data_IF_105038944273
#
_entry.id   IF_105038944273
#
_cell.length_a   1.000
_cell.length_b   1.000
_cell.length_c   1.000
_cell.angle_alpha   90.00
_cell.angle_beta   90.00
_cell.angle_gamma   90.00
#
_symmetry.space_group_name_H-M   'P 1'
#
loop_
_entity.id
_entity.type
_entity.pdbx_description
1 polymer ?
#
# COMPACT_ATOMS: atom_id res chain seq x y z
N UNK A 1 18.87 25.74 4.74
CA UNK A 1 18.00 26.94 4.90
C UNK A 1 16.75 26.37 4.01
N UNK A 2 15.88 25.78 4.29
CA UNK A 2 14.73 25.27 3.29
C UNK A 2 13.62 26.57 2.76
N UNK A 3 13.79 27.21 1.75
CA UNK A 3 12.83 28.20 1.06
C UNK A 3 11.20 27.47 1.22
N UNK A 4 10.74 28.12 1.77
CA UNK A 4 8.96 27.61 1.65
C UNK A 4 8.50 28.92 1.13
N UNK A 5 8.16 28.42 0.05
CA UNK A 5 7.24 28.96 -1.16
C UNK A 5 5.91 29.75 -0.23
N UNK A 6 5.14 31.29 -0.85
CA UNK A 6 4.60 32.08 0.42
C UNK A 6 3.54 32.60 -0.98
N UNK A 7 2.21 33.25 -0.58
CA UNK A 7 1.43 33.67 -1.43
C UNK A 7 0.99 34.82 -0.62
N UNK A 8 0.28 35.92 -1.39
CA UNK A 8 -0.25 37.04 -0.21
C UNK A 8 -1.17 37.03 -1.03
N UNK A 9 -2.55 36.84 -0.22
CA UNK A 9 -3.78 36.92 -0.36
C UNK A 9 -4.39 37.74 0.41
N UNK A 10 -4.76 39.01 -0.01
CA UNK A 10 -6.01 39.78 0.47
C UNK A 10 -4.75 40.41 1.94
N UNK A 11 -3.48 40.48 1.71
CA UNK A 11 -2.72 40.76 3.11
C UNK A 11 -2.65 39.97 4.33
N UNK A 12 -2.80 38.60 3.70
CA UNK A 12 -2.63 37.71 4.19
C UNK A 12 -1.75 36.76 3.64
N UNK A 13 -0.30 36.15 4.50
CA UNK A 13 0.62 35.72 3.97
C UNK A 13 0.53 34.21 4.18
N UNK A 14 -0.07 33.16 3.10
CA UNK A 14 0.08 31.68 2.75
C UNK A 14 1.00 31.00 2.52
N UNK A 15 1.79 30.12 3.42
CA UNK A 15 2.90 28.97 2.78
C UNK A 15 2.30 28.33 2.54
N UNK A 16 3.23 27.20 1.46
CA UNK A 16 2.90 26.68 0.72
C UNK A 16 4.06 25.45 0.36
N UNK A 17 3.91 24.15 0.52
CA UNK A 17 4.59 23.31 -0.43
C UNK A 17 3.93 22.35 -1.40
N UNK A 18 4.85 22.38 -2.62
CA UNK A 18 4.34 21.59 -2.87
C UNK A 18 4.99 20.47 -3.45
N UNK A 19 4.17 19.15 -3.82
CA UNK A 19 4.87 17.89 -4.04
C UNK A 19 4.48 16.70 -4.93
N UNK A 20 5.88 16.95 -5.89
CA UNK A 20 5.39 16.27 -7.29
C UNK A 20 5.39 14.88 -6.87
N UNK A 21 4.08 14.18 -7.96
CA UNK A 21 3.88 12.92 -7.51
C UNK A 21 5.34 12.12 -8.51
N UNK A 22 5.52 10.86 -7.83
CA UNK A 22 6.79 10.01 -8.58
C UNK A 22 6.32 9.04 -9.50
N UNK A 23 5.12 9.32 -10.50
CA UNK A 23 4.60 8.57 -11.22
C UNK A 23 4.41 9.77 -12.30
N UNK A 24 4.35 9.55 -13.45
CA UNK A 24 4.09 10.25 -14.74
C UNK A 24 3.23 10.31 -15.42
N UNK A 25 2.11 9.99 -14.88
CA UNK A 25 0.61 10.75 -15.32
C UNK A 25 -0.13 11.18 -14.22
N UNK A 26 -1.21 12.10 -14.91
CA UNK A 26 -1.50 13.39 -14.79
C UNK A 26 -2.97 12.74 -13.17
N UNK A 27 -2.45 12.85 -12.05
CA UNK A 27 -3.47 12.58 -11.26
C UNK A 27 -4.01 13.95 -10.52
N UNK A 28 -5.20 13.83 -9.98
CA UNK A 28 -5.62 14.53 -9.19
C UNK A 28 -4.59 15.77 -8.35
N UNK A 29 -5.12 16.47 -8.11
CA UNK A 29 -4.38 17.14 -6.53
C UNK A 29 -4.92 17.20 -5.18
N UNK A 30 -4.59 16.65 -4.58
CA UNK A 30 -4.93 17.09 -2.80
C UNK A 30 -4.38 17.91 -2.33
N UNK A 31 -5.00 19.23 -1.66
CA UNK A 31 -4.94 19.77 -1.16
C UNK A 31 -5.09 19.44 0.20
N UNK A 32 -3.92 19.61 1.17
CA UNK A 32 -4.09 19.50 2.75
C UNK A 32 -3.77 20.81 3.28
N UNK A 33 -5.04 21.20 4.06
CA UNK A 33 -4.91 22.17 5.18
C UNK A 33 -4.91 21.88 6.40
N UNK A 34 -3.57 22.38 7.05
CA UNK A 34 -3.86 21.89 8.68
C UNK A 34 -4.19 22.92 9.47
N UNK A 35 -4.85 21.44 10.38
CA UNK A 35 -5.82 22.58 11.68
C UNK A 35 -4.84 23.63 12.60
N UNK A 36 -5.38 24.05 13.72
CA UNK A 36 -4.59 24.73 14.43
C UNK A 36 -3.82 23.67 15.33
N UNK A 37 -2.42 24.50 15.52
CA UNK A 37 -1.43 23.50 16.31
C UNK A 37 -0.70 22.77 15.53
N UNK A 38 -0.73 22.47 14.01
CA UNK A 38 -0.38 21.17 13.45
C UNK A 38 0.39 22.23 12.09
N UNK A 39 1.75 21.49 12.02
CA UNK A 39 2.72 22.43 10.76
C UNK A 39 3.06 21.70 9.62
N UNK A 40 3.80 21.97 8.29
CA UNK A 40 3.80 21.22 7.33
C UNK A 40 4.31 19.68 7.50
N UNK A 41 5.01 19.50 8.34
CA UNK A 41 6.12 18.49 9.35
C UNK A 41 4.92 17.26 10.02
N UNK A 42 3.55 17.66 10.05
CA UNK A 42 2.49 17.59 10.93
C UNK A 42 1.86 16.14 9.93
N UNK A 43 2.33 16.32 8.78
CA UNK A 43 2.03 14.94 7.28
C UNK A 43 2.98 14.24 6.52
N UNK A 44 4.28 14.60 7.32
CA UNK A 44 5.33 13.66 7.10
C UNK A 44 5.07 11.65 7.12
N UNK A 45 4.22 11.57 8.27
CA UNK A 45 4.43 10.25 7.94
C UNK A 45 3.38 9.32 7.43
N UNK A 46 2.14 10.26 6.81
CA UNK A 46 1.33 9.94 5.76
C UNK A 46 1.52 10.21 4.37
N UNK A 47 2.50 11.10 4.37
CA UNK A 47 2.91 11.55 2.62
C UNK A 47 3.14 10.67 1.91
N UNK A 48 4.35 9.82 1.82
CA UNK A 48 4.41 8.14 1.20
C UNK A 48 3.67 7.57 0.85
N UNK A 49 2.11 7.29 0.97
CA UNK A 49 1.27 7.00 0.71
C UNK A 49 0.27 7.42 -0.08
N UNK A 50 -0.09 8.79 0.27
CA UNK A 50 -0.90 9.86 -0.57
C UNK A 50 -0.12 10.05 -1.97
N UNK A 51 1.39 10.57 -2.20
CA UNK A 51 2.23 10.37 -3.03
C UNK A 51 2.17 9.35 -4.02
N UNK A 52 1.74 8.00 -3.79
CA UNK A 52 1.51 7.38 -5.13
C UNK A 52 0.11 7.42 -5.57
N UNK A 53 -0.72 8.44 -5.28
CA UNK A 53 -1.64 8.57 -6.18
C UNK A 53 -2.11 9.96 -6.41
N UNK A 54 -1.40 10.45 -5.71
CA UNK A 54 -1.82 12.29 -5.60
C UNK A 54 -0.49 12.88 -5.90
N UNK A 55 -1.07 14.49 -6.66
CA UNK A 55 -0.25 14.99 -6.66
C UNK A 55 -0.39 16.43 -5.19
N UNK A 56 0.08 16.45 -4.48
CA UNK A 56 0.10 17.03 -3.02
C UNK A 56 0.21 18.52 -3.16
N UNK A 57 -0.58 19.67 -2.55
CA UNK A 57 -0.84 21.24 -2.13
C UNK A 57 -0.45 21.12 -0.45
N UNK A 58 0.35 21.23 0.08
CA UNK A 58 0.48 21.92 1.60
C UNK A 58 0.21 22.76 1.36
N UNK A 59 -0.55 23.47 2.52
CA UNK A 59 -0.71 24.74 2.60
C UNK A 59 -0.53 24.91 4.54
N UNK A 60 0.23 26.13 4.60
CA UNK A 60 0.27 26.57 6.32
C UNK A 60 -0.06 27.44 6.57
N UNK A 61 -1.67 27.55 7.35
CA UNK A 61 -2.10 29.12 7.84
C UNK A 61 -0.92 29.55 9.12
N UNK A 62 -0.50 30.45 8.70
CA UNK A 62 0.11 30.88 9.92
C UNK A 62 -1.21 31.66 10.99
N UNK A 63 -1.00 31.03 12.00
CA UNK A 63 -1.25 31.57 13.60
C UNK A 63 -0.50 32.74 13.91
N UNK A 64 -1.09 33.79 13.93
CA UNK A 64 -0.43 34.91 14.28
C UNK A 64 -0.62 35.43 15.83
N UNK A 65 0.29 34.90 16.61
CA UNK A 65 -0.28 34.29 18.60
C UNK A 65 0.90 34.86 19.01
N UNK A 66 1.25 36.64 19.64
CA UNK A 66 2.38 36.81 20.03
C UNK A 66 2.60 36.26 21.46
N UNK A 67 2.05 35.09 22.13
CA UNK A 67 2.25 34.18 23.18
C UNK A 67 2.94 33.31 22.82
N UNK A 68 4.38 33.30 22.86
CA UNK A 68 5.54 32.49 22.87
C UNK A 68 5.73 31.13 23.68
N UNK A 69 4.40 30.67 24.95
CA UNK A 69 4.03 29.57 25.09
C UNK A 69 3.07 28.55 25.27
N UNK A 70 2.64 29.33 24.14
CA UNK A 70 1.07 28.24 23.22
C UNK A 70 1.99 27.71 22.29
N UNK A 71 2.66 28.13 21.11
CA UNK A 71 3.90 27.72 20.49
C UNK A 71 4.46 26.97 20.84
N UNK A 72 5.21 26.29 22.04
CA UNK A 72 6.01 25.97 22.68
C UNK A 72 5.20 24.27 22.70
N UNK A 73 3.55 24.85 23.40
CA UNK A 73 2.71 23.36 23.84
C UNK A 73 2.59 22.28 22.49
N UNK A 74 2.20 23.68 21.60
CA UNK A 74 1.41 23.04 20.25
C UNK A 74 2.76 22.05 19.13
N UNK A 75 4.03 22.62 19.53
CA UNK A 75 5.14 22.17 19.05
C UNK A 75 5.72 20.49 19.64
N UNK A 76 5.27 20.67 20.89
CA UNK A 76 5.18 19.29 21.69
C UNK A 76 4.09 18.26 21.34
N UNK A 77 2.98 18.87 21.37
CA UNK A 77 2.25 18.06 20.85
C UNK A 77 1.76 17.63 19.65
N UNK A 78 2.90 18.29 18.57
CA UNK A 78 3.02 17.99 17.61
C UNK A 78 3.94 16.90 17.19
N UNK A 79 4.66 16.72 17.86
CA UNK A 79 6.21 15.99 17.91
C UNK A 79 5.62 14.47 18.71
N UNK A 80 4.91 14.79 19.44
CA UNK A 80 4.44 13.82 20.36
C UNK A 80 3.45 12.80 19.42
N UNK A 81 2.33 13.35 18.38
CA UNK A 81 1.47 13.05 17.44
C UNK A 81 2.45 12.26 16.61
N UNK A 82 3.31 12.44 16.12
CA UNK A 82 3.99 12.41 15.30
C UNK A 82 4.58 11.02 15.47
N UNK A 83 5.69 10.84 16.75
CA UNK A 83 6.13 9.82 17.03
C UNK A 83 5.10 8.84 16.79
N UNK A 84 3.58 8.70 17.78
CA UNK A 84 3.08 7.83 17.84
C UNK A 84 2.58 7.57 16.35
N UNK A 85 2.31 8.24 15.21
CA UNK A 85 1.80 8.29 14.13
C UNK A 85 3.34 7.00 13.51
N UNK A 86 4.23 7.90 13.30
CA UNK A 86 5.23 7.37 13.32
C UNK A 86 5.23 4.87 13.77
N UNK A 87 5.15 5.26 14.87
CA UNK A 87 5.53 3.76 15.93
C UNK A 87 4.24 3.28 15.59
N UNK A 88 3.23 4.13 15.37
CA UNK A 88 1.99 2.87 14.81
C UNK A 88 2.07 2.62 13.35
N UNK A 89 2.69 3.36 12.35
CA UNK A 89 2.97 2.88 10.71
C UNK A 89 3.80 1.79 10.75
N UNK A 90 5.08 1.62 11.42
CA UNK A 90 5.78 0.98 12.11
C UNK A 90 5.83 -0.65 12.63
N UNK A 91 4.74 -0.66 13.46
CA UNK A 91 3.95 -1.66 13.70
C UNK A 91 2.82 -1.90 12.64
N UNK A 92 1.90 -1.00 12.11
CA UNK A 92 1.19 -1.90 10.89
C UNK A 92 2.21 -2.38 9.92
N UNK A 93 3.00 -1.90 9.32
CA UNK A 93 4.17 -2.67 8.45
C UNK A 93 4.46 -3.86 8.63
N UNK A 94 5.14 -4.07 9.98
CA UNK A 94 5.39 -5.38 10.78
C UNK A 94 4.12 -6.34 10.37
N UNK A 95 2.65 -5.96 10.38
CA UNK A 95 1.89 -6.89 10.50
C UNK A 95 1.28 -6.84 9.45
N UNK A 96 2.11 -6.30 7.99
CA UNK A 96 1.15 -6.57 6.83
C UNK A 96 1.86 -7.49 6.30
N UNK A 97 1.61 -8.68 5.47
CA UNK A 97 2.67 -9.82 5.07
C UNK A 97 3.40 -9.67 3.43
N UNK A 98 4.77 -9.95 3.94
CA UNK A 98 5.38 -9.54 2.77
C UNK A 98 6.00 -10.90 1.76
N UNK A 99 5.97 -10.43 0.65
CA UNK A 99 6.54 -11.95 -0.10
C UNK A 99 7.78 -11.39 -0.86
N UNK A 100 8.75 -12.36 -0.61
CA UNK A 100 9.89 -11.99 -1.78
C UNK A 100 9.39 -13.41 -2.66
N UNK A 101 9.61 -13.57 -3.86
CA UNK A 101 10.17 -14.54 -4.84
C UNK A 101 11.22 -13.90 -5.83
N UNK A 102 12.04 -15.30 -5.67
CA UNK A 102 13.00 -15.37 -6.76
C UNK A 102 12.60 -16.10 -7.80
N UNK A 103 12.92 -15.93 -9.29
CA UNK A 103 12.49 -16.77 -10.22
C UNK A 103 13.30 -16.59 -10.91
N UNK A 104 14.52 -15.87 -11.26
CA UNK A 104 15.27 -16.14 -12.40
C UNK A 104 16.43 -17.19 -12.00
N UNK A 105 16.63 -17.61 -11.22
CA UNK A 105 17.31 -19.15 -10.93
C UNK A 105 17.05 -19.82 -10.72
N UNK A 106 16.38 -20.15 -9.38
CA UNK A 106 15.18 -21.11 -8.87
C UNK A 106 13.71 -20.40 -8.71
N UNK A 107 12.94 -21.35 -8.39
CA UNK A 107 11.81 -21.03 -8.29
C UNK A 107 11.61 -20.82 -6.45
N UNK A 108 11.66 -19.28 -5.73
CA UNK A 108 11.94 -19.84 -4.23
C UNK A 108 10.94 -18.35 -4.23
N UNK A 109 10.44 -18.95 -3.04
CA UNK A 109 8.89 -18.12 -2.01
C UNK A 109 9.35 -17.83 -0.64
N UNK A 110 9.24 -17.21 -0.38
CA UNK A 110 9.62 -16.33 0.80
C UNK A 110 8.54 -15.68 1.51
N UNK A 111 7.67 -15.63 2.63
CA UNK A 111 6.39 -14.97 3.19
C UNK A 111 7.14 -14.91 4.41
N UNK A 112 7.16 -13.57 4.77
CA UNK A 112 7.76 -12.95 5.77
C UNK A 112 9.46 -13.11 6.36
N UNK A 113 10.15 -13.41 5.08
CA UNK A 113 11.13 -13.94 5.57
C UNK A 113 11.23 -15.66 5.07
N UNK A 114 10.42 -15.98 5.84
CA UNK A 114 10.27 -17.88 6.08
C UNK A 114 9.83 -18.47 4.44
N UNK A 115 10.88 -19.27 4.18
CA UNK A 115 10.36 -20.31 2.51
C UNK A 115 9.23 -20.87 2.77
N UNK A 116 8.51 -20.82 1.81
CA UNK A 116 7.22 -21.83 1.55
C UNK A 116 8.06 -23.21 0.30
N UNK A 117 8.48 -24.22 0.94
CA UNK A 117 9.30 -25.06 0.58
C UNK A 117 8.65 -26.01 -0.58
N UNK A 118 7.70 -26.04 0.19
CA UNK A 118 6.77 -27.41 -0.60
C UNK A 118 5.35 -27.12 -0.85
N UNK A 119 4.45 -28.30 -1.76
CA UNK A 119 3.46 -27.86 -2.29
C UNK A 119 2.80 -27.31 -3.50
N UNK A 120 4.02 -26.40 -4.18
CA UNK A 120 4.48 -25.88 -5.29
C UNK A 120 3.48 -26.49 -6.09
N UNK A 121 4.04 -27.83 -6.49
CA UNK A 121 3.95 -28.72 -7.60
C UNK A 121 2.67 -29.55 -7.60
N UNK A 122 1.89 -29.32 -6.93
CA UNK A 122 0.30 -29.66 -6.66
C UNK A 122 -0.86 -28.58 -7.20
N UNK A 123 -1.27 -28.85 -7.75
CA UNK A 123 -2.88 -28.55 -8.09
C UNK A 123 -2.30 -27.28 -9.50
N UNK A 124 -1.70 -27.34 -10.08
CA UNK A 124 -1.11 -26.12 -10.70
C UNK A 124 -0.77 -24.63 -10.06
N UNK A 125 -0.14 -25.24 -8.74
CA UNK A 125 -0.03 -23.84 -7.56
C UNK A 125 0.86 -22.72 -8.09
N UNK A 126 2.30 -23.31 -8.79
CA UNK A 126 3.71 -22.62 -9.16
C UNK A 126 3.18 -21.61 -10.03
N UNK A 127 2.23 -22.01 -11.25
CA UNK A 127 1.82 -21.44 -12.07
C UNK A 127 0.78 -20.94 -11.94
N UNK A 128 -0.15 -20.77 -11.54
CA UNK A 128 -1.08 -19.89 -10.66
C UNK A 128 -0.59 -18.77 -10.19
N UNK A 129 -0.04 -19.00 -9.30
CA UNK A 129 0.88 -17.84 -8.44
C UNK A 129 1.65 -16.95 -9.12
N UNK A 130 2.36 -17.73 -9.74
CA UNK A 130 3.61 -16.53 -10.83
C UNK A 130 2.57 -16.21 -11.49
N UNK A 131 1.35 -16.56 -12.26
CA UNK A 131 0.57 -15.39 -13.24
C UNK A 131 0.25 -14.73 -12.19
N UNK A 132 -0.20 -15.08 -11.48
CA UNK A 132 -1.14 -13.83 -10.05
C UNK A 132 0.21 -12.24 -10.08
N UNK A 133 1.48 -13.09 -9.71
CA UNK A 133 2.34 -11.69 -9.33
C UNK A 133 3.03 -11.16 -10.59
N UNK A 134 2.98 -11.83 -11.76
CA UNK A 134 3.24 -10.81 -13.34
C UNK A 134 2.75 -10.10 -13.36
N UNK A 135 0.64 -10.47 -13.05
CA UNK A 135 -0.23 -9.25 -13.34
C UNK A 135 -0.51 -8.36 -12.48
N UNK A 136 0.53 -8.38 -11.26
CA UNK A 136 0.30 -7.97 -10.01
C UNK A 136 0.48 -6.15 -10.55
N UNK A 137 0.72 -5.75 -11.46
CA UNK A 137 0.54 -4.64 -12.28
C UNK A 137 -0.46 -3.89 -12.80
N UNK A 138 -1.38 -4.59 -12.98
CA UNK A 138 -3.02 -4.71 -13.32
C UNK A 138 -3.76 -4.97 -12.42
N UNK A 139 -5.05 -3.91 -12.13
CA UNK A 139 -5.91 -4.83 -11.55
C UNK A 139 -6.29 -6.00 -11.49
N UNK A 140 -7.18 -6.83 -10.57
CA UNK A 140 -7.24 -8.04 -10.41
C UNK A 140 -7.67 -8.97 -11.36
N UNK A 141 -7.53 -10.38 -11.72
CA UNK A 141 -7.28 -11.18 -12.86
C UNK A 141 -8.90 -11.86 -12.36
N UNK A 142 -9.15 -11.87 -13.37
CA UNK A 142 -10.56 -12.42 -13.64
C UNK A 142 -10.89 -14.19 -13.28
N UNK A 143 -11.76 -14.95 -12.91
CA UNK A 143 -11.92 -16.11 -12.45
C UNK A 143 -11.82 -16.80 -14.00
N UNK A 144 -12.58 -16.22 -14.71
CA UNK A 144 -13.15 -16.82 -16.38
C UNK A 144 -11.51 -17.10 -16.99
N UNK A 145 -10.94 -15.96 -17.19
CA UNK A 145 -9.46 -15.20 -17.82
C UNK A 145 -8.56 -16.69 -17.26
N UNK A 146 -8.10 -16.70 -15.67
CA UNK A 146 -7.84 -18.04 -14.98
C UNK A 146 -8.08 -19.76 -15.61
N UNK A 147 -9.28 -19.41 -16.05
CA UNK A 147 -9.67 -21.26 -16.45
C UNK A 147 -9.71 -20.74 -17.49
N UNK A 148 -9.78 -19.94 -18.53
CA UNK A 148 -8.85 -19.91 -19.92
C UNK A 148 -7.62 -20.08 -20.40
N UNK A 149 -6.92 -19.57 -19.51
CA UNK A 149 -5.33 -19.62 -19.11
C UNK A 149 -4.76 -21.36 -18.66
N UNK A 150 -5.83 -21.78 -17.74
CA UNK A 150 -5.00 -22.71 -17.02
C UNK A 150 -5.78 -24.28 -17.59
N UNK A 151 -6.93 -23.94 -18.02
CA UNK A 151 -7.72 -25.11 -18.78
C UNK A 151 -8.51 -24.84 -19.96
N UNK A 152 -7.82 -24.38 -21.00
CA UNK A 152 -8.70 -24.52 -22.02
C UNK A 152 -9.22 -25.40 -22.58
N UNK A 153 -9.00 -26.27 -22.69
CA UNK A 153 -9.68 -27.90 -22.87
C UNK A 153 -11.13 -28.00 -21.96
N UNK A 154 -11.05 -27.16 -20.66
CA UNK A 154 -12.06 -27.98 -19.99
C UNK A 154 -13.63 -27.16 -20.45
N UNK A 155 -14.66 -27.75 -20.04
CA UNK A 155 -15.83 -27.23 -19.49
C UNK A 155 -15.85 -26.04 -18.41
N UNK A 156 -16.64 -24.72 -19.01
CA UNK A 156 -16.10 -23.36 -17.41
C UNK A 156 -16.71 -24.26 -16.23
N UNK A 157 -17.64 -25.07 -16.12
CA UNK A 157 -17.64 -25.83 -14.93
C UNK A 157 -16.79 -26.14 -13.99
N UNK A 158 -15.98 -27.34 -14.78
CA UNK A 158 -14.47 -28.26 -14.59
C UNK A 158 -13.94 -27.15 -14.34
N UNK A 159 -13.48 -26.26 -15.18
CA UNK A 159 -12.34 -25.15 -14.71
C UNK A 159 -12.48 -24.75 -13.70
N UNK A 160 -13.75 -23.99 -13.10
CA UNK A 160 -14.29 -22.93 -12.30
C UNK A 160 -14.16 -24.01 -10.42
N UNK A 161 -13.88 -25.37 -11.06
CA UNK A 161 -13.95 -26.28 -10.08
C UNK A 161 -12.45 -26.30 -9.43
N UNK A 162 -11.64 -26.90 -10.70
CA UNK A 162 -10.17 -26.55 -10.67
C UNK A 162 -9.47 -25.99 -10.19
N UNK A 163 -9.68 -24.29 -10.51
CA UNK A 163 -9.39 -23.12 -9.98
C UNK A 163 -9.58 -22.80 -8.68
N UNK A 164 -11.12 -23.32 -7.97
CA UNK A 164 -11.20 -23.19 -6.38
C UNK A 164 -10.19 -24.25 -5.77
N UNK A 165 -10.25 -25.76 -6.20
CA UNK A 165 -9.37 -26.61 -5.59
C UNK A 165 -8.01 -26.11 -5.76
N UNK A 166 -7.38 -25.46 -6.74
CA UNK A 166 -6.04 -24.60 -6.64
C UNK A 166 -5.62 -23.58 -5.87
N UNK A 167 -6.76 -22.54 -5.60
CA UNK A 167 -6.54 -21.72 -4.92
C UNK A 167 -6.50 -22.03 -3.56
N UNK A 168 -7.60 -22.83 -2.90
CA UNK A 168 -7.79 -23.43 -1.59
C UNK A 168 -6.35 -24.18 -1.45
N UNK A 169 -5.86 -24.67 -2.21
CA UNK A 169 -4.03 -24.96 -1.65
C UNK A 169 -3.69 -24.08 -2.23
N UNK A 170 -3.16 -23.20 -2.55
CA UNK A 170 -2.32 -22.09 -2.89
C UNK A 170 -2.60 -21.63 -1.00
N UNK A 171 -4.04 -21.25 -1.03
CA UNK A 171 -4.18 -20.36 0.51
C UNK A 171 -3.36 -21.36 1.95
N UNK A 172 -3.62 -22.79 1.67
CA UNK A 172 -3.16 -23.88 2.79
C UNK A 172 -1.75 -23.74 2.81
N UNK A 173 -0.86 -23.61 1.83
CA UNK A 173 0.77 -23.73 1.55
C UNK A 173 0.87 -22.10 2.21
N UNK A 174 0.33 -20.95 1.95
CA UNK A 174 0.69 -19.86 2.25
C UNK A 174 0.16 -18.85 3.87
N UNK A 175 -0.87 -20.07 4.61
CA UNK A 175 -1.72 -19.17 5.61
C UNK A 175 -0.72 -19.71 6.59
N UNK A 176 0.28 -20.92 6.64
CA UNK A 176 0.95 -21.10 8.08
C UNK A 176 1.93 -19.91 8.27
N UNK A 177 2.67 -19.39 7.41
CA UNK A 177 3.55 -18.43 7.36
C UNK A 177 3.23 -17.04 7.47
N UNK A 178 2.15 -16.70 7.55
CA UNK A 178 1.26 -15.49 7.81
C UNK A 178 1.97 -14.64 9.52
N UNK A 179 2.12 -13.84 9.35
CA UNK A 179 2.00 -13.11 10.61
C UNK A 179 0.80 -12.56 11.27
N UNK A 180 0.38 -11.58 10.19
CA UNK A 180 -1.42 -11.68 10.52
C UNK A 180 -2.35 -12.67 9.60
N UNK A 181 -3.04 -13.51 10.08
CA UNK A 181 -4.12 -14.18 9.14
C UNK A 181 -5.67 -13.11 8.75
N UNK A 182 -6.03 -12.12 9.41
CA UNK A 182 -6.70 -11.21 9.00
C UNK A 182 -6.10 -10.49 7.65
N UNK A 183 -4.98 -10.44 7.45
CA UNK A 183 -4.27 -9.94 5.82
C UNK A 183 -4.22 -10.80 5.05
N UNK A 184 -5.24 -11.64 4.27
CA UNK A 184 -4.39 -12.84 3.46
C UNK A 184 -3.59 -12.28 2.35
N UNK A 185 -2.80 -12.98 1.96
CA UNK A 185 -2.02 -12.96 0.97
C UNK A 185 -2.61 -12.71 -0.58
N UNK A 186 -3.32 -13.80 -0.31
CA UNK A 186 -4.40 -14.09 -1.61
C UNK A 186 -5.82 -13.46 -1.48
N UNK A 187 -6.26 -12.94 -2.25
CA UNK A 187 -8.00 -12.72 -2.19
C UNK A 187 -8.52 -12.92 -3.16
N UNK A 188 -9.91 -13.90 -2.75
CA UNK A 188 -10.07 -14.88 -3.51
C UNK A 188 -11.67 -14.59 -3.96
N UNK A 189 -12.24 -13.79 -4.56
CA UNK A 189 -13.54 -12.95 -4.45
C UNK A 189 -14.51 -13.92 -5.45
N UNK A 190 -15.58 -12.93 -5.77
CA UNK A 190 -16.75 -14.15 -6.28
C UNK A 190 -16.21 -14.03 -7.87
N UNK A 191 -15.75 -12.87 -8.44
CA UNK A 191 -15.22 -12.91 -9.75
C UNK A 191 -13.96 -12.49 -9.79
N UNK A 192 -13.09 -12.04 -8.81
CA UNK A 192 -11.49 -11.66 -9.02
C UNK A 192 -11.11 -12.50 -8.05
N UNK A 193 -9.78 -12.62 -8.47
CA UNK A 193 -8.40 -13.28 -7.60
C UNK A 193 -7.11 -12.07 -7.83
N UNK A 194 -6.78 -12.19 -6.58
CA UNK A 194 -5.37 -11.13 -6.47
C UNK A 194 -4.48 -11.57 -5.36
N UNK A 195 -3.34 -11.03 -5.69
CA UNK A 195 -2.40 -11.34 -4.36
C UNK A 195 -1.95 -10.10 -4.01
#
# INVERSE_FOLDING_TARGET
MVHIAYLDIEGSIIHYKWLDSNVSNKKNVLVLIHGLGLDLHSWNPILPLLEKNYQILLIQQKIVDNSNKKYNYLTELNYEMQNELAARMERMERLVNQITIRMLTRFEVFVNGHPVVHGWGKRKAKVIFTYLILQKSVTSVTRDELCDVFWPNLPLTNAKNQLRVSLHHLKKILEPVLLNQDEPILITEREHVAL
#
